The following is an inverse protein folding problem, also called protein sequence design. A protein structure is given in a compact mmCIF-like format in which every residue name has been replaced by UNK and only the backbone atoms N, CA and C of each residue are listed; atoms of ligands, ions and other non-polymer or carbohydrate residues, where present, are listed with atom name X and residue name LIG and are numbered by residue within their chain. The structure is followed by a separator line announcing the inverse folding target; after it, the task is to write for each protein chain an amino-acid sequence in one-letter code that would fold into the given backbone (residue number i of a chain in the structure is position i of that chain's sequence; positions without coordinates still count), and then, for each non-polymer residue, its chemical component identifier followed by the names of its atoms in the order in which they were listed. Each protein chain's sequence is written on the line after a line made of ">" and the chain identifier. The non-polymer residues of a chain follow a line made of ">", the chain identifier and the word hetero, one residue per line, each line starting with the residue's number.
data_IF_082148799535
#
_entry.id   IF_082148799535
#
_cell.length_a   1.000
_cell.length_b   1.000
_cell.length_c   1.000
_cell.angle_alpha   90.00
_cell.angle_beta   90.00
_cell.angle_gamma   90.00
#
_symmetry.space_group_name_H-M   'P 1'
#
loop_
_entity.id
_entity.type
_entity.pdbx_description
1 polymer ?
#
# COMPACT_ATOMS: atom_id res chain seq x y z
N UNK A 1 -5.09 -15.27 27.02
CA UNK A 1 -5.62 -14.42 26.19
C UNK A 1 -4.41 -12.93 25.88
N UNK A 2 -4.27 -12.90 24.82
CA UNK A 2 -3.73 -11.70 24.39
C UNK A 2 -4.88 -10.13 24.80
N UNK A 3 -4.42 -9.05 25.54
CA UNK A 3 -4.97 -8.47 25.95
C UNK A 3 -5.17 -7.66 24.20
N UNK A 4 -6.64 -7.02 24.63
CA UNK A 4 -7.39 -6.43 23.48
C UNK A 4 -6.30 -5.16 23.05
N UNK A 5 -5.37 -4.87 22.09
CA UNK A 5 -5.29 -3.73 21.57
C UNK A 5 -6.16 -2.58 21.53
N UNK A 6 -5.67 -1.35 22.51
CA UNK A 6 -6.16 0.09 22.60
C UNK A 6 -6.33 0.23 21.15
N UNK A 7 -7.10 1.20 20.98
CA UNK A 7 -6.89 2.42 19.38
C UNK A 7 -5.73 2.60 19.46
N UNK A 8 -5.41 2.94 17.80
CA UNK A 8 -4.14 3.37 17.60
C UNK A 8 -4.56 4.65 16.89
N UNK A 9 -4.31 6.13 17.58
CA UNK A 9 -4.98 7.32 17.17
C UNK A 9 -4.30 7.55 15.66
N UNK A 10 -2.90 7.17 15.81
CA UNK A 10 -1.76 7.51 14.90
C UNK A 10 -2.27 6.82 13.57
N UNK A 11 -2.05 5.99 13.32
CA UNK A 11 -2.79 5.25 12.46
C UNK A 11 -4.33 5.68 11.54
N UNK A 12 -5.03 6.27 12.69
CA UNK A 12 -6.51 7.01 12.03
C UNK A 12 -6.18 7.71 11.87
N UNK A 13 -5.14 8.30 12.18
CA UNK A 13 -4.83 10.07 11.38
C UNK A 13 -4.27 9.93 9.90
N UNK A 14 -2.94 8.98 9.86
CA UNK A 14 -2.85 8.41 8.80
C UNK A 14 -3.43 7.86 7.82
N UNK A 15 -4.41 6.99 7.92
CA UNK A 15 -5.45 6.68 7.37
C UNK A 15 -6.49 7.55 6.54
N UNK A 16 -7.04 8.24 7.56
CA UNK A 16 -7.59 9.75 7.30
C UNK A 16 -6.79 10.84 5.99
N UNK A 17 -5.45 10.83 6.18
CA UNK A 17 -5.05 12.07 5.91
C UNK A 17 -3.92 11.16 4.10
N UNK A 18 -3.77 10.70 4.05
CA UNK A 18 -2.93 9.69 3.10
C UNK A 18 -3.46 8.59 2.31
N UNK A 19 -4.57 7.73 2.75
CA UNK A 19 -5.06 6.43 2.15
C UNK A 19 -6.20 7.38 1.93
N UNK A 20 -6.43 7.14 0.68
CA UNK A 20 -7.36 7.44 -0.54
C UNK A 20 -8.63 6.22 0.06
N UNK A 21 -10.07 6.30 -0.17
CA UNK A 21 -11.29 5.44 -0.61
C UNK A 21 -10.52 3.99 -1.25
N UNK A 22 -9.89 3.99 -2.32
CA UNK A 22 -9.49 2.97 -2.77
C UNK A 22 -8.69 1.67 -2.78
N UNK A 23 -7.45 2.42 -1.83
CA UNK A 23 -6.41 2.15 -0.97
C UNK A 23 -5.48 2.40 -1.23
N UNK A 24 -5.23 3.29 -2.44
CA UNK A 24 -3.65 4.18 -2.27
C UNK A 24 -3.04 5.39 -1.57
N UNK A 25 -1.97 4.96 -1.17
CA UNK A 25 -1.67 5.83 -0.29
C UNK A 25 -0.75 6.75 -0.95
N UNK A 26 -0.90 7.78 -0.78
CA UNK A 26 -0.66 9.46 -1.12
C UNK A 26 0.13 10.49 -0.60
N UNK A 27 1.44 10.67 -1.12
CA UNK A 27 2.48 11.38 -0.79
C UNK A 27 1.90 12.49 -0.92
N UNK A 28 1.08 13.59 -0.42
CA UNK A 28 0.68 15.02 -0.95
C UNK A 28 1.73 15.99 -0.53
N UNK A 29 3.24 16.04 0.10
CA UNK A 29 4.26 17.04 -0.21
C UNK A 29 4.84 16.76 -1.68
N UNK A 30 5.12 16.09 -2.61
CA UNK A 30 5.07 15.99 -4.33
C UNK A 30 4.34 16.80 -4.78
N UNK A 31 4.40 16.91 -5.84
CA UNK A 31 3.21 18.07 -6.57
C UNK A 31 2.99 17.03 -7.47
N UNK A 32 3.68 15.84 -8.23
CA UNK A 32 2.96 14.36 -8.89
C UNK A 32 1.76 13.71 -7.88
N UNK A 33 1.85 13.93 -7.03
CA UNK A 33 0.57 13.42 -6.00
C UNK A 33 1.18 11.93 -5.91
N UNK A 34 2.10 11.20 -5.57
CA UNK A 34 3.42 10.72 -6.13
C UNK A 34 2.27 9.54 -4.88
N UNK A 35 2.55 7.85 -5.32
CA UNK A 35 2.64 6.76 -4.38
C UNK A 35 3.54 5.86 -4.95
N UNK A 36 4.19 5.33 -3.57
CA UNK A 36 5.55 4.55 -3.96
C UNK A 36 5.03 2.89 -3.50
N UNK A 37 5.62 2.09 -3.93
CA UNK A 37 5.23 0.74 -3.80
C UNK A 37 5.92 0.48 -2.09
N UNK A 38 7.10 1.46 -1.32
CA UNK A 38 7.21 1.30 -0.12
C UNK A 38 5.88 1.98 1.00
N UNK A 39 5.23 2.78 0.22
CA UNK A 39 4.14 3.75 0.76
C UNK A 39 3.05 2.82 1.18
N UNK A 40 2.79 1.54 0.03
CA UNK A 40 1.70 0.40 -0.26
C UNK A 40 2.08 -0.43 0.77
N UNK A 41 3.30 -0.66 0.72
CA UNK A 41 3.64 -1.50 1.68
C UNK A 41 4.05 -1.40 3.24
N UNK A 42 3.82 -0.43 3.65
CA UNK A 42 3.97 0.04 4.95
C UNK A 42 2.04 0.28 4.95
N UNK A 43 1.84 0.60 4.39
CA UNK A 43 0.26 0.81 4.85
C UNK A 43 -0.24 -1.12 4.65
N UNK A 44 -0.02 -2.05 3.63
CA UNK A 44 -0.24 -3.18 4.03
C UNK A 44 -0.24 -3.56 5.84
N UNK A 45 1.30 -3.31 6.16
CA UNK A 45 1.95 -3.94 7.54
C UNK A 45 1.17 -3.13 8.58
N UNK A 46 0.72 -2.11 8.33
CA UNK A 46 0.04 -1.52 9.29
C UNK A 46 -1.24 -1.62 9.59
N UNK A 47 -2.14 -2.29 8.22
CA UNK A 47 -3.58 -2.48 8.11
C UNK A 47 -3.23 -3.98 8.74
N UNK A 48 -2.11 -4.72 8.19
CA UNK A 48 -2.13 -6.19 8.66
C UNK A 48 -1.80 -6.25 10.19
N UNK A 49 -0.95 -5.45 11.23
CA UNK A 49 -1.15 -4.81 12.85
C UNK A 49 -2.04 -4.29 13.07
N UNK A 50 -2.79 -3.83 12.77
CA UNK A 50 -4.41 -3.07 13.32
C UNK A 50 -5.42 -4.35 13.01
N UNK A 51 -5.29 -5.20 12.45
CA UNK A 51 -6.19 -6.30 12.01
C UNK A 51 -7.34 -5.74 11.55
N UNK A 52 -6.86 -5.28 10.12
CA UNK A 52 -7.78 -4.51 9.72
C UNK A 52 -7.85 -4.78 7.94
N UNK A 53 -8.65 -6.05 8.03
CA UNK A 53 -8.55 -6.75 7.13
C UNK A 53 -9.02 -5.97 5.59
N UNK A 54 -10.36 -5.09 5.80
CA UNK A 54 -10.87 -4.43 4.60
C UNK A 54 -10.34 -3.36 4.26
N UNK A 55 -9.15 -2.81 5.01
CA UNK A 55 -8.49 -1.79 4.37
C UNK A 55 -7.44 -2.44 4.22
N UNK A 56 -6.60 -4.07 4.29
CA UNK A 56 -5.50 -4.23 3.61
C UNK A 56 -5.79 -4.82 2.74
N UNK A 57 -7.25 -5.07 1.92
CA UNK A 57 -7.53 -6.28 0.85
C UNK A 57 -7.82 -4.45 -0.47
N UNK A 58 -8.10 -3.29 0.23
CA UNK A 58 -8.10 -2.18 -1.07
C UNK A 58 -6.95 -2.06 -0.93
N UNK A 59 -5.70 -1.74 -0.19
CA UNK A 59 -4.53 -1.38 -0.28
C UNK A 59 -3.88 -2.18 -1.17
N UNK A 60 -4.36 -3.93 -0.98
CA UNK A 60 -3.94 -4.85 -2.03
C UNK A 60 -3.35 -4.52 -3.27
N UNK A 61 -5.30 -4.37 -3.53
CA UNK A 61 -6.31 -4.59 -4.68
C UNK A 61 -5.82 -3.35 -5.34
N UNK A 62 -5.29 -2.32 -5.05
CA UNK A 62 -5.04 -1.23 -5.93
C UNK A 62 -3.58 -1.29 -5.96
N UNK A 63 -2.83 -1.56 -5.38
CA UNK A 63 -1.40 -1.98 -5.60
C UNK A 63 -1.07 -3.09 -6.45
N UNK A 64 -2.08 -4.19 -6.53
CA UNK A 64 -1.67 -5.24 -7.50
C UNK A 64 -2.38 -4.44 -9.52
N UNK A 65 -3.44 -3.53 -9.18
CA UNK A 65 -4.03 -2.82 -10.34
C UNK A 65 -2.97 -2.09 -11.02
N UNK A 66 -2.71 -0.82 -9.51
CA UNK A 66 -1.87 -0.26 -10.23
C UNK A 66 -0.13 -0.05 -10.39
N UNK A 67 0.48 -1.08 -9.48
CA UNK A 67 1.79 -1.31 -9.66
C UNK A 67 2.47 -2.24 -10.85
N UNK A 68 1.14 -3.38 -10.17
CA UNK A 68 1.67 -4.42 -11.26
C UNK A 68 0.91 -4.82 -12.01
N UNK A 69 0.73 -3.98 -12.48
CA UNK A 69 -0.40 -3.80 -14.26
C UNK A 69 -1.71 -5.01 -14.70
N UNK A 70 -2.07 -5.11 -13.05
CA UNK A 70 -2.98 -6.00 -12.71
C UNK A 70 -2.26 -7.70 -13.28
N UNK A 71 -0.94 -7.80 -13.13
CA UNK A 71 -0.33 -9.44 -13.11
C UNK A 71 0.69 -9.32 -11.98
N UNK A 72 0.17 -9.35 -10.43
CA UNK A 72 1.31 -9.73 -9.67
C UNK A 72 1.66 -11.24 -9.79
N UNK A 73 1.37 -11.73 -10.60
CA UNK A 73 1.94 -13.44 -10.94
C UNK A 73 3.21 -12.88 -11.89
N UNK A 74 2.85 -12.25 -12.44
CA UNK A 74 4.20 -11.96 -13.54
C UNK A 74 5.05 -10.71 -13.34
N UNK A 75 4.46 -9.53 -12.63
CA UNK A 75 5.61 -8.29 -12.15
C UNK A 75 5.12 -8.10 -10.92
N UNK A 76 6.63 -7.59 -10.51
CA UNK A 76 7.09 -6.85 -9.21
C UNK A 76 6.34 -5.78 -9.52
N UNK A 77 5.99 -4.83 -8.12
CA UNK A 77 5.25 -3.49 -8.35
C UNK A 77 6.21 -2.80 -8.56
N UNK A 78 5.86 -1.57 -9.59
CA UNK A 78 6.80 -0.32 -10.12
C UNK A 78 6.42 0.44 -8.93
N UNK A 79 8.18 1.28 -8.75
CA UNK A 79 8.06 1.96 -7.32
C UNK A 79 7.62 2.83 -7.47
N UNK A 80 6.98 3.81 -8.11
CA UNK A 80 6.63 5.61 -8.38
C UNK A 80 5.15 5.34 -9.84
N UNK A 81 3.99 5.77 -8.65
CA UNK A 81 3.05 6.28 -9.69
C UNK A 81 2.60 7.41 -9.34
N UNK A 82 2.28 8.24 -10.25
CA UNK A 82 1.71 9.76 -9.84
C UNK A 82 0.80 10.70 -11.28
N UNK A 83 0.73 11.62 -11.09
CA UNK A 83 0.86 12.23 -12.11
C UNK A 83 1.75 12.50 -13.00
N UNK A 84 1.54 12.10 -14.51
CA UNK A 84 2.59 12.71 -15.65
C UNK A 84 2.38 14.04 -15.73
N UNK A 85 3.48 14.99 -16.66
CA UNK A 85 3.42 16.23 -16.80
C UNK A 85 2.57 16.31 -17.73
N UNK A 86 1.74 15.46 -18.46
CA UNK A 86 0.44 15.74 -19.27
C UNK A 86 -0.93 15.80 -18.92
N UNK A 87 -0.50 15.84 -16.49
CA UNK A 87 -2.02 15.42 -16.23
C UNK A 87 -2.45 13.98 -16.15
N UNK A 88 -1.90 13.14 -16.86
CA UNK A 88 -2.14 11.97 -16.28
C UNK A 88 -1.76 10.76 -15.39
N UNK A 89 -2.29 9.97 -14.94
CA UNK A 89 -2.39 9.17 -13.61
C UNK A 89 -1.94 8.05 -14.26
N UNK A 90 -0.43 7.83 -13.89
CA UNK A 90 0.10 6.84 -14.18
C UNK A 90 1.16 6.36 -13.63
N UNK A 91 1.75 5.04 -13.70
CA UNK A 91 3.31 4.67 -13.30
C UNK A 91 4.01 5.19 -13.93
N UNK A 92 5.08 6.43 -13.71
CA UNK A 92 6.55 7.18 -13.50
C UNK A 92 7.55 6.63 -14.11
N UNK A 93 7.38 5.67 -13.37
CA UNK A 93 9.08 4.81 -13.04
C UNK A 93 8.99 3.36 -12.74
N UNK A 94 8.96 2.16 -13.41
CA UNK A 94 8.51 1.38 -14.07
C UNK A 94 9.58 0.03 -13.14
N UNK A 95 10.98 0.90 -12.46
CA UNK A 95 11.85 0.02 -12.00
C UNK A 95 11.48 -0.49 -10.38
N UNK A 96 11.74 -1.35 -10.09
CA UNK A 96 11.27 -1.79 -8.48
C UNK A 96 12.05 -0.81 -7.07
N UNK A 97 11.35 -0.97 -5.82
CA UNK A 97 12.29 -0.97 -4.83
C UNK A 97 11.87 -2.04 -3.75
N UNK A 98 13.27 -2.73 -3.67
CA UNK A 98 13.12 -4.22 -3.26
C UNK A 98 12.61 -4.45 -1.19
N UNK A 99 12.87 -2.52 -0.92
CA UNK A 99 12.12 -2.89 0.25
C UNK A 99 10.73 -3.18 0.04
N UNK A 100 10.38 -2.35 -0.24
CA UNK A 100 8.68 -1.96 -0.82
C UNK A 100 7.87 -3.87 -1.29
N UNK A 101 8.77 -4.52 -1.81
CA UNK A 101 8.33 -5.88 -2.18
C UNK A 101 8.76 -6.75 -1.14
N UNK A 102 9.51 -6.92 -0.30
CA UNK A 102 10.15 -7.57 0.52
C UNK A 102 9.00 -7.38 2.12
N UNK A 103 8.53 -6.49 2.38
CA UNK A 103 7.42 -5.62 3.20
C UNK A 103 6.26 -6.09 2.64
N UNK A 104 5.73 -5.82 1.03
CA UNK A 104 4.46 -6.86 0.62
C UNK A 104 4.78 -8.47 0.68
N UNK A 105 6.00 -8.55 0.64
CA UNK A 105 5.53 -9.99 0.73
C UNK A 105 5.66 -11.04 2.28
N UNK A 106 6.04 -10.18 3.20
CA UNK A 106 5.82 -10.26 4.66
C UNK A 106 4.59 -10.31 5.31
N UNK A 107 3.79 -9.19 4.60
CA UNK A 107 2.49 -8.47 4.62
C UNK A 107 1.58 -9.21 4.65
N UNK A 108 1.68 -10.25 3.17
CA UNK A 108 1.03 -10.89 2.60
C UNK A 108 1.07 -12.38 3.38
N UNK A 109 2.27 -13.08 3.76
CA UNK A 109 2.57 -14.29 4.41
C UNK A 109 2.15 -13.99 6.13
N UNK A 110 2.49 -13.36 6.60
CA UNK A 110 2.06 -13.03 7.64
C UNK A 110 -0.09 -12.82 8.00
N UNK A 111 -0.35 -11.94 7.27
CA UNK A 111 -2.17 -11.85 7.14
C UNK A 111 -2.66 -13.21 6.49
N UNK A 112 -2.50 -14.07 5.82
CA UNK A 112 -2.14 -15.76 5.33
C UNK A 112 -2.47 -16.38 6.96
N UNK A 113 -1.21 -16.17 7.25
CA UNK A 113 -1.21 -17.06 8.27
C UNK A 113 -1.71 -16.51 9.75
N UNK A 114 -1.86 -15.01 10.11
CA UNK A 114 -2.84 -14.99 10.89
C UNK A 114 -4.50 -15.20 10.87
N UNK A 115 -5.08 -14.74 9.12
CA UNK A 115 -6.51 -14.53 9.15
C UNK A 115 -6.69 -16.07 8.36
N UNK A 116 -6.30 -16.99 8.95
CA UNK A 116 -6.58 -18.61 8.34
C UNK A 116 -7.27 -19.46 9.42
#
# INVERSE_FOLDING_TARGET
>A
AAGQCGPWPLWNAFVDKHIQPDGRVVDFLNPDQRSTSEGQSYALFFALVNNDQVLFEKVLGWTRHNLCGGRPDLNLPAWLWGRDGSGNWRVLDANTASDGELWIAYALLEAGRLWS
#
